data_IF_952125360749
#
_entry.id   IF_952125360749
#
_cell.length_a   1.000
_cell.length_b   1.000
_cell.length_c   1.000
_cell.angle_alpha   90.00
_cell.angle_beta   90.00
_cell.angle_gamma   90.00
#
_symmetry.space_group_name_H-M   'P 1'
#
loop_
_entity.id
_entity.type
_entity.pdbx_description
1 polymer ?
#
# COMPACT_ATOMS: atom_id res chain seq x y z
N UNK A 1 5.14 6.63 10.96
CA UNK A 1 5.23 8.15 10.50
C UNK A 1 5.16 8.19 9.21
N UNK A 2 4.01 9.28 8.95
CA UNK A 2 3.66 9.73 7.59
C UNK A 2 4.23 10.88 6.76
N UNK A 3 5.32 10.76 6.04
CA UNK A 3 5.07 11.94 4.83
C UNK A 3 4.97 12.11 3.64
N UNK A 4 4.83 13.46 3.31
CA UNK A 4 4.39 13.81 1.84
C UNK A 4 5.31 13.49 0.94
N UNK A 5 4.78 13.25 -0.32
CA UNK A 5 5.99 12.42 -1.29
C UNK A 5 6.22 13.64 -2.01
N UNK A 6 7.72 13.80 -2.23
CA UNK A 6 8.21 14.67 -3.11
C UNK A 6 8.35 14.29 -4.43
N UNK A 7 7.36 14.91 -5.42
CA UNK A 7 7.86 14.97 -6.75
C UNK A 7 8.20 15.63 -7.75
N UNK A 8 9.11 17.03 -6.95
CA UNK A 8 9.44 17.66 -7.94
C UNK A 8 11.01 17.40 -8.62
N UNK A 9 11.52 15.94 -8.10
CA UNK A 9 12.79 15.09 -9.43
C UNK A 9 11.97 14.30 -10.04
N UNK A 10 12.94 14.37 -11.00
CA UNK A 10 12.61 13.04 -12.19
C UNK A 10 14.06 12.12 -12.02
N UNK A 11 13.64 10.62 -12.05
CA UNK A 11 14.67 10.15 -12.43
C UNK A 11 14.46 8.52 -13.36
N UNK A 12 13.95 8.90 -14.08
CA UNK A 12 13.82 8.03 -15.94
C UNK A 12 15.27 6.85 -15.62
N UNK A 13 15.03 5.54 -15.59
CA UNK A 13 16.05 4.58 -15.15
C UNK A 13 15.57 3.48 -16.53
N UNK A 14 16.40 2.91 -17.02
CA UNK A 14 16.13 1.65 -17.92
C UNK A 14 15.42 0.47 -17.77
N UNK A 15 14.21 0.47 -18.05
CA UNK A 15 13.70 -0.69 -18.20
C UNK A 15 13.82 -1.75 -18.67
N UNK A 16 13.84 -3.31 -18.46
CA UNK A 16 14.17 -4.44 -19.17
C UNK A 16 12.76 -4.41 -20.10
N UNK A 17 12.93 -4.50 -21.64
CA UNK A 17 12.19 -4.56 -22.54
C UNK A 17 11.01 -5.91 -22.41
N UNK A 18 11.86 -7.43 -21.94
CA UNK A 18 10.70 -8.65 -21.56
C UNK A 18 10.77 -8.65 -20.09
N UNK A 19 10.17 -9.15 -19.53
CA UNK A 19 9.87 -9.21 -17.78
C UNK A 19 11.15 -10.84 -17.91
N UNK A 20 11.36 -10.22 -16.79
CA UNK A 20 12.44 -11.56 -15.97
C UNK A 20 11.50 -12.12 -14.75
N UNK A 21 11.91 -13.78 -15.79
CA UNK A 21 11.45 -14.85 -15.19
C UNK A 21 11.39 -15.33 -13.52
N UNK A 22 10.40 -15.37 -12.92
CA UNK A 22 10.84 -15.73 -11.47
C UNK A 22 10.57 -17.20 -11.46
N UNK A 23 10.31 -18.18 -12.32
CA UNK A 23 10.42 -19.35 -12.60
C UNK A 23 11.99 -20.06 -13.51
N UNK A 24 11.69 -20.55 -14.37
CA UNK A 24 12.28 -21.23 -15.68
C UNK A 24 13.07 -19.49 -16.03
N UNK A 25 14.94 -19.43 -16.50
CA UNK A 25 15.06 -18.93 -17.47
C UNK A 25 14.39 -18.29 -18.40
N UNK A 26 14.35 -17.27 -19.17
CA UNK A 26 14.00 -16.31 -20.27
C UNK A 26 14.86 -16.48 -21.29
N UNK A 27 15.04 -16.08 -22.35
CA UNK A 27 16.49 -15.48 -23.12
C UNK A 27 16.73 -14.29 -23.03
N UNK A 28 17.48 -13.70 -22.87
CA UNK A 28 17.84 -12.51 -22.62
C UNK A 28 17.95 -11.29 -23.61
N UNK A 29 17.24 -11.53 -24.33
CA UNK A 29 17.00 -10.84 -25.97
C UNK A 29 16.08 -9.58 -25.81
N UNK A 30 16.43 -8.62 -26.33
CA UNK A 30 15.92 -7.17 -26.07
C UNK A 30 15.50 -6.46 -24.93
N UNK A 31 16.39 -7.05 -24.03
CA UNK A 31 16.29 -6.48 -22.74
C UNK A 31 16.28 -5.32 -22.24
N UNK A 32 16.74 -4.26 -23.16
CA UNK A 32 15.93 -3.12 -23.21
C UNK A 32 15.64 -1.98 -24.17
N UNK A 33 14.49 -1.90 -23.12
CA UNK A 33 13.33 -1.04 -24.18
C UNK A 33 13.67 0.63 -23.87
N UNK A 34 12.50 -0.05 -22.76
CA UNK A 34 12.57 1.73 -22.10
C UNK A 34 13.61 2.34 -21.41
N UNK A 35 12.74 3.42 -20.72
CA UNK A 35 12.86 3.84 -19.38
C UNK A 35 11.87 4.12 -18.14
N UNK A 36 12.27 4.07 -16.98
CA UNK A 36 10.60 4.35 -16.29
C UNK A 36 11.35 5.47 -15.25
N UNK A 37 10.08 6.29 -14.79
CA UNK A 37 10.61 7.16 -13.55
C UNK A 37 9.20 6.45 -12.78
N UNK A 38 10.05 6.19 -11.40
CA UNK A 38 9.27 6.17 -10.26
C UNK A 38 8.24 6.70 -9.83
N UNK A 39 8.73 7.81 -9.84
CA UNK A 39 7.62 9.22 -9.49
C UNK A 39 6.27 9.17 -10.47
N UNK A 40 6.54 8.82 -11.67
CA UNK A 40 5.15 8.81 -12.52
C UNK A 40 4.27 7.64 -12.67
N UNK A 41 5.00 6.72 -12.29
CA UNK A 41 4.33 5.27 -11.96
C UNK A 41 3.92 5.11 -10.74
N UNK A 42 4.16 5.76 -9.65
CA UNK A 42 3.59 5.23 -8.38
C UNK A 42 2.82 6.20 -7.68
N UNK A 43 3.26 7.60 -8.24
CA UNK A 43 2.50 8.79 -8.04
C UNK A 43 1.47 9.11 -9.06
N UNK A 44 -0.29 8.90 -8.77
CA UNK A 44 -0.68 8.99 -9.58
C UNK A 44 -1.81 10.57 -9.41
N UNK A 45 -1.38 11.09 -7.85
CA UNK A 45 -2.15 12.04 -7.48
C UNK A 45 -0.51 12.80 -6.31
N UNK A 46 -0.05 13.72 -7.19
CA UNK A 46 0.80 14.12 -6.15
C UNK A 46 1.06 15.11 -5.12
N UNK A 47 -0.55 15.82 -5.06
CA UNK A 47 -0.82 16.65 -3.85
C UNK A 47 -1.58 15.97 -2.82
N UNK A 48 -2.16 14.44 -3.25
CA UNK A 48 -2.91 13.75 -1.90
C UNK A 48 -1.94 12.26 -1.87
N UNK A 49 -0.74 12.33 -2.13
CA UNK A 49 0.27 11.49 -1.96
C UNK A 49 0.86 11.50 -0.79
N UNK A 50 1.25 10.66 -0.17
CA UNK A 50 1.70 10.35 1.08
C UNK A 50 2.33 8.83 1.67
N UNK A 51 3.77 9.14 2.55
CA UNK A 51 4.74 8.09 2.53
C UNK A 51 4.55 7.62 3.96
N UNK A 52 4.18 6.14 4.65
CA UNK A 52 4.45 5.93 5.96
C UNK A 52 5.04 4.67 5.95
N UNK A 53 6.35 4.71 7.09
CA UNK A 53 6.93 3.70 7.45
C UNK A 53 5.83 2.59 8.01
N UNK A 54 5.47 1.33 8.02
CA UNK A 54 5.42 -0.10 8.58
C UNK A 54 5.65 -0.38 9.78
N UNK A 55 5.07 -0.33 11.13
CA UNK A 55 5.31 -0.76 11.91
C UNK A 55 4.40 -1.71 12.32
N UNK A 56 4.81 -3.36 13.26
CA UNK A 56 4.29 -4.34 13.42
C UNK A 56 4.41 -5.07 12.32
N UNK A 57 3.66 -6.30 12.65
CA UNK A 57 3.30 -7.76 11.50
C UNK A 57 1.83 -8.32 11.25
N UNK A 58 0.87 -6.96 11.69
CA UNK A 58 -0.24 -7.77 11.87
C UNK A 58 -0.84 -7.58 10.40
N UNK A 59 0.01 -7.45 9.38
CA UNK A 59 -0.35 -7.61 7.69
C UNK A 59 0.85 -8.13 6.80
N UNK A 60 1.38 -9.25 7.35
CA UNK A 60 2.75 -9.96 7.06
C UNK A 60 2.03 -10.77 6.27
N UNK A 61 0.70 -11.58 6.19
CA UNK A 61 0.39 -12.37 5.51
C UNK A 61 -0.35 -11.79 3.83
N UNK A 62 -0.46 -10.51 3.95
CA UNK A 62 -0.79 -9.80 2.70
C UNK A 62 0.95 -9.23 2.10
N UNK A 63 1.61 -9.75 2.60
CA UNK A 63 2.78 -9.36 1.80
C UNK A 63 3.55 -7.59 2.36
N UNK A 64 2.72 -7.39 3.42
CA UNK A 64 3.24 -6.24 4.48
C UNK A 64 3.94 -6.22 5.18
N UNK A 65 4.97 -5.45 5.64
CA UNK A 65 5.84 -6.18 6.65
C UNK A 65 6.80 -4.80 7.34
N UNK A 66 6.98 -5.16 9.09
CA UNK A 66 7.60 -4.23 9.75
C UNK A 66 8.59 -3.67 8.78
N UNK A 67 8.88 -2.66 8.68
CA UNK A 67 9.69 -1.33 8.04
C UNK A 67 9.59 -1.42 7.11
N UNK A 68 8.74 -1.63 6.02
CA UNK A 68 8.06 -1.39 4.91
C UNK A 68 7.51 0.07 4.79
N UNK A 69 7.83 0.35 3.30
CA UNK A 69 7.28 1.48 3.14
C UNK A 69 6.23 1.71 2.36
N UNK A 70 5.26 1.87 2.67
CA UNK A 70 3.83 2.56 2.10
C UNK A 70 3.58 3.49 1.26
N UNK A 71 3.02 3.43 0.07
CA UNK A 71 2.90 4.54 -0.84
C UNK A 71 1.35 5.01 -0.76
N UNK A 72 0.89 6.08 0.28
CA UNK A 72 -1.04 6.49 0.42
C UNK A 72 -1.37 7.10 -0.48
N UNK A 73 -2.73 6.80 -1.28
CA UNK A 73 -3.27 8.11 -2.08
C UNK A 73 -4.92 8.58 -1.29
N UNK A 74 -4.47 10.06 -0.34
CA UNK A 74 -5.99 9.91 0.12
C UNK A 74 -6.67 10.25 -1.04
N UNK A 75 -6.74 10.47 -1.96
CA UNK A 75 -7.93 11.19 -2.72
C UNK A 75 -8.37 10.07 -3.17
N UNK A 76 -8.93 8.45 -3.22
CA UNK A 76 -9.17 7.34 -3.44
C UNK A 76 -9.81 7.04 -2.80
N UNK A 77 -11.07 6.48 -3.32
CA UNK A 77 -12.51 6.03 -1.98
C UNK A 77 -12.34 4.65 -2.54
N UNK A 78 -11.95 4.26 -0.88
CA UNK A 78 -11.55 2.90 0.11
C UNK A 78 -12.87 1.95 -0.66
N UNK A 79 -12.30 0.83 -1.75
CA UNK A 79 -13.08 -0.14 -1.94
C UNK A 79 -13.45 -1.50 -0.97
N UNK A 80 -14.13 -2.26 -0.60
CA UNK A 80 -13.95 -3.51 -0.06
C UNK A 80 -12.46 -4.45 -0.58
N UNK A 81 -12.30 -4.76 -0.02
CA UNK A 81 -10.85 -5.14 -0.04
C UNK A 81 -9.18 -4.50 0.06
N UNK A 82 -9.57 -2.70 -0.51
CA UNK A 82 -8.60 -2.15 -0.62
C UNK A 82 -7.57 -2.28 1.15
N UNK A 83 -6.39 -2.17 0.87
CA UNK A 83 -5.36 -2.04 2.17
C UNK A 83 -5.82 -0.35 2.52
N UNK A 84 -5.64 -0.20 3.67
CA UNK A 84 -6.18 1.32 4.22
C UNK A 84 -5.23 1.82 5.77
N UNK A 85 -5.12 2.66 5.35
CA UNK A 85 -4.61 3.62 6.61
C UNK A 85 -5.62 3.80 7.43
N UNK A 86 -6.14 3.67 8.29
CA UNK A 86 -7.34 4.31 9.35
C UNK A 86 -7.23 4.97 10.53
N UNK A 87 -7.93 6.39 10.86
CA UNK A 87 -7.59 6.59 11.62
C UNK A 87 -8.81 5.50 12.89
N UNK A 88 -8.74 5.43 14.28
CA UNK A 88 -9.84 4.56 14.32
C UNK A 88 -9.13 4.94 16.00
N UNK A 89 -10.08 5.75 16.88
CA UNK A 89 -10.19 6.03 18.47
C UNK A 89 -8.88 6.56 18.53
N UNK A 90 -8.51 7.59 18.24
CA UNK A 90 -7.40 8.19 17.79
C UNK A 90 -5.76 7.45 17.68
N UNK A 91 -5.77 6.68 17.08
CA UNK A 91 -4.61 5.71 16.63
C UNK A 91 -4.78 5.49 15.01
N UNK A 92 -3.31 5.49 14.24
CA UNK A 92 -3.55 5.10 12.90
C UNK A 92 -3.26 3.27 13.00
N UNK A 93 -4.00 3.30 12.01
CA UNK A 93 -3.54 1.67 11.62
C UNK A 93 -3.66 1.27 10.51
N UNK A 94 -2.96 0.47 10.21
CA UNK A 94 -3.38 -0.13 8.37
C UNK A 94 -3.52 -1.62 8.43
N UNK A 95 -4.52 -1.82 7.84
CA UNK A 95 -5.73 -3.20 7.69
C UNK A 95 -6.27 -3.14 5.89
N UNK A 96 -6.95 -3.98 5.84
CA UNK A 96 -7.82 -4.60 4.89
C UNK A 96 -8.84 -4.09 5.48
N UNK A 97 -9.64 -3.12 4.34
CA UNK A 97 -10.72 -2.78 4.44
C UNK A 97 -12.06 -3.50 3.71
N UNK A 98 -12.57 -3.76 4.79
CA UNK A 98 -14.11 -4.78 4.12
C UNK A 98 -15.43 -4.32 4.51
N UNK A 99 -16.21 -3.89 3.51
CA UNK A 99 -17.80 -3.44 4.07
C UNK A 99 -18.58 -5.01 3.82
N UNK A 100 -19.14 -4.28 5.31
CA UNK A 100 -20.40 -5.75 5.46
C UNK A 100 -21.75 -5.04 5.38
N UNK A 101 -22.26 -5.20 3.92
CA UNK A 101 -24.05 -4.50 3.94
C UNK A 101 -24.85 -5.47 4.61
N UNK A 102 -24.65 -6.85 4.97
CA UNK A 102 -25.57 -7.63 5.38
C UNK A 102 -25.92 -6.85 7.33
N UNK A 103 -24.92 -6.54 7.82
CA UNK A 103 -24.23 -6.16 9.54
C UNK A 103 -24.54 -4.27 9.48
N UNK A 104 -25.01 -4.01 8.25
CA UNK A 104 -24.32 -2.47 8.20
C UNK A 104 -22.81 -1.84 8.70
N UNK A 105 -22.03 -2.73 8.48
CA UNK A 105 -20.67 -2.01 8.93
C UNK A 105 -19.68 -2.61 8.04
N UNK A 106 -18.53 -1.92 8.73
CA UNK A 106 -17.17 -2.36 8.09
C UNK A 106 -16.08 -3.00 9.30
N UNK A 107 -15.22 -3.50 8.55
CA UNK A 107 -14.34 -4.49 9.48
C UNK A 107 -12.87 -3.82 8.90
N UNK A 108 -12.17 -3.75 9.61
CA UNK A 108 -10.45 -3.64 9.52
C UNK A 108 -9.90 -5.08 9.50
N UNK A 109 -9.58 -5.60 8.71
CA UNK A 109 -9.52 -7.41 8.21
C UNK A 109 -7.73 -7.41 8.49
N UNK A 110 -6.80 -7.58 9.82
CA UNK A 110 -5.29 -7.91 9.94
C UNK A 110 -5.51 -9.61 8.95
N UNK A 111 -3.81 -9.19 8.33
CA UNK A 111 -3.28 -10.73 7.84
C UNK A 111 -2.56 -11.34 8.61
N UNK A 112 -2.88 -11.60 9.48
CA UNK A 112 -2.31 -12.63 10.21
C UNK A 112 -2.81 -13.04 11.46
N UNK A 113 -3.59 -14.38 11.78
CA UNK A 113 -4.24 -14.83 12.51
C UNK A 113 -3.75 -14.74 14.10
N UNK A 114 -2.90 -14.34 14.21
CA UNK A 114 -2.13 -13.81 15.77
C UNK A 114 -3.24 -12.58 16.15
N UNK A 115 -3.81 -11.95 15.14
CA UNK A 115 -4.76 -10.55 15.79
C UNK A 115 -6.22 -10.45 14.78
N UNK A 116 -7.23 -10.12 15.65
CA UNK A 116 -8.47 -10.35 15.58
C UNK A 116 -8.67 -9.02 14.65
N UNK A 117 -9.90 -9.50 13.85
CA UNK A 117 -10.19 -7.96 12.76
C UNK A 117 -11.53 -7.26 13.91
N UNK A 118 -11.42 -5.87 13.48
CA UNK A 118 -12.12 -4.68 14.30
C UNK A 118 -13.38 -4.43 13.76
N UNK A 119 -14.43 -4.55 14.13
CA UNK A 119 -15.74 -3.97 13.74
C UNK A 119 -15.53 -2.39 13.94
N UNK A 120 -16.36 -1.78 12.87
CA UNK A 120 -16.18 -0.30 12.82
C UNK A 120 -17.50 -0.02 12.53
N UNK A 121 -18.06 0.89 13.05
CA UNK A 121 -19.78 1.34 12.94
C UNK A 121 -19.54 2.71 13.18
N UNK A 122 -21.11 3.06 12.89
CA UNK A 122 -20.94 4.84 13.45
C UNK A 122 -20.72 4.95 14.86
N UNK A 123 -20.59 4.29 15.45
CA UNK A 123 -20.37 4.65 17.19
C UNK A 123 -18.95 4.63 17.08
N UNK A 124 -17.85 4.28 15.85
CA UNK A 124 -16.70 4.14 16.23
C UNK A 124 -16.10 6.06 15.81
N UNK A 125 -15.44 6.28 16.47
CA UNK A 125 -14.67 7.26 15.54
C UNK A 125 -13.48 7.28 15.35
N UNK A 126 -14.22 6.93 13.31
CA UNK A 126 -13.49 6.40 12.43
C UNK A 126 -13.46 6.88 11.53
N UNK A 127 -11.62 6.92 10.58
CA UNK A 127 -11.88 7.69 9.13
C UNK A 127 -10.63 6.77 8.52
N UNK A 128 -11.43 6.77 7.07
CA UNK A 128 -10.22 6.16 6.56
C UNK A 128 -9.82 7.54 5.67
N UNK A 129 -8.38 7.50 6.58
CA UNK A 129 -7.24 8.62 6.30
C UNK A 129 -6.78 8.29 4.50
N UNK A 130 -6.62 7.09 4.23
CA UNK A 130 -5.75 6.76 2.73
C UNK A 130 -5.88 5.78 2.27
N UNK A 131 -5.90 5.57 0.99
CA UNK A 131 -6.02 3.90 0.56
C UNK A 131 -4.49 3.66 0.10
N UNK A 132 -3.50 2.50 0.64
CA UNK A 132 -2.03 2.10 0.17
C UNK A 132 -2.37 1.37 -1.28
N UNK A 133 -1.68 2.05 -2.26
CA UNK A 133 -1.58 1.67 -3.55
C UNK A 133 -0.35 0.64 -3.41
N UNK A 134 0.92 1.03 -3.23
CA UNK A 134 2.21 0.00 -3.20
C UNK A 134 2.77 -0.03 -1.81
N UNK A 135 3.56 -1.18 -1.58
CA UNK A 135 4.68 -1.50 -0.59
C UNK A 135 6.12 -1.32 -1.31
N UNK A 136 7.19 -0.51 -0.20
CA UNK A 136 8.18 -0.53 -1.51
C UNK A 136 9.09 -1.32 0.12
N UNK A 137 9.96 -2.65 -0.32
CA UNK A 137 10.50 -3.26 0.88
C UNK A 137 12.24 -3.33 0.31
N UNK A 138 13.25 -2.73 1.23
CA UNK A 138 14.51 -3.32 1.02
C UNK A 138 14.64 -4.81 1.13
N UNK A 139 15.27 -4.97 -0.14
CA UNK A 139 15.67 -6.96 0.00
C UNK A 139 16.92 -7.05 0.88
N UNK A 140 17.85 -6.06 0.73
CA UNK A 140 19.29 -5.97 1.15
C UNK A 140 19.60 -5.09 2.70
N UNK A 141 19.42 -6.14 3.55
CA UNK A 141 19.77 -5.78 4.69
C UNK A 141 21.05 -5.11 5.10
#
# INVERSE_FOLDING_TARGET
QIFRADTHSSLPLPLAGEGVKAGFPSPAEGYMADSIDLNRVLIRHKESTFYARVSGDSMIHAGIGDGDLVVIDKSLDARSGDYVVAYLDGEFTLKEFRIDTANQCGWLVPANENYSPIRVTADNEFLIWGVVTYVIRSMRK
#
